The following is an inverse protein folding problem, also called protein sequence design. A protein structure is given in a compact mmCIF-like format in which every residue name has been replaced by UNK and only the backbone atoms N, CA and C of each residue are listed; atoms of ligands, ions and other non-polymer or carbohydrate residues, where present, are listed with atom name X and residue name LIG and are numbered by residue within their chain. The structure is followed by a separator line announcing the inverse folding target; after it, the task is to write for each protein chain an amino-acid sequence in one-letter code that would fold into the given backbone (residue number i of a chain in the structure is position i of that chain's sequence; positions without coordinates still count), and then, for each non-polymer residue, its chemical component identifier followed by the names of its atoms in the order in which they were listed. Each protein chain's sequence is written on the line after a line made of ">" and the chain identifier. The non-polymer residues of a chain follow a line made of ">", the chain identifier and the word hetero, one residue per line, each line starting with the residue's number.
data_IF_128549706156
#
_entry.id   IF_128549706156
#
_cell.length_a   1.000
_cell.length_b   1.000
_cell.length_c   1.000
_cell.angle_alpha   90.00
_cell.angle_beta   90.00
_cell.angle_gamma   90.00
#
_symmetry.space_group_name_H-M   'P 1'
#
loop_
_entity.id
_entity.type
_entity.pdbx_description
1 polymer ?
#
# COMPACT_ATOMS: atom_id res chain seq x y z
N UNK A 1 -9.18 -12.32 20.20
CA UNK A 1 -8.90 -11.32 19.46
C UNK A 1 -9.74 -10.36 19.93
N UNK A 2 -9.04 -8.59 19.58
CA UNK A 2 -10.34 -7.08 19.60
C UNK A 2 -9.68 -6.79 18.37
N UNK A 3 -10.65 -5.47 18.21
CA UNK A 3 -10.22 -4.34 17.39
C UNK A 3 -8.61 -4.07 17.39
N UNK A 4 -7.84 -3.84 18.62
CA UNK A 4 -6.50 -3.31 18.40
C UNK A 4 -5.65 -4.83 17.98
N UNK A 5 -6.49 -5.87 17.83
CA UNK A 5 -5.74 -6.84 17.32
C UNK A 5 -5.85 -7.11 15.80
N UNK A 6 -7.22 -6.20 15.52
CA UNK A 6 -6.99 -6.25 13.96
C UNK A 6 -6.32 -4.86 13.45
N UNK A 7 -5.92 -3.95 14.54
CA UNK A 7 -4.90 -2.91 13.91
C UNK A 7 -3.37 -3.53 13.66
N UNK A 8 -3.44 -4.36 14.82
CA UNK A 8 -1.89 -5.11 15.11
C UNK A 8 -1.77 -6.14 13.89
N UNK A 9 -2.69 -6.80 13.80
CA UNK A 9 -2.73 -7.78 12.24
C UNK A 9 -2.32 -6.93 11.17
N UNK A 10 -3.16 -5.90 10.55
CA UNK A 10 -3.33 -5.01 9.63
C UNK A 10 -1.54 -4.67 9.51
N UNK A 11 -0.88 -3.75 11.02
CA UNK A 11 0.60 -3.50 10.58
C UNK A 11 1.11 -4.57 10.61
N UNK A 12 1.32 -5.74 10.76
CA UNK A 12 1.99 -7.60 10.78
C UNK A 12 1.74 -7.38 9.23
N UNK A 13 0.83 -7.51 8.25
CA UNK A 13 0.49 -7.55 7.19
C UNK A 13 1.35 -6.49 6.45
N UNK A 14 1.19 -5.34 6.59
CA UNK A 14 1.73 -4.30 6.31
C UNK A 14 3.11 -4.62 6.39
N UNK A 15 4.08 -5.04 7.22
CA UNK A 15 5.04 -5.17 7.33
C UNK A 15 5.73 -6.12 6.96
N UNK A 16 5.11 -7.31 6.63
CA UNK A 16 5.63 -8.48 6.04
C UNK A 16 6.09 -8.52 4.51
N UNK A 17 5.13 -7.72 3.83
CA UNK A 17 4.60 -7.36 2.33
C UNK A 17 5.54 -6.65 1.79
N UNK A 18 6.19 -6.92 0.98
CA UNK A 18 7.01 -6.28 -0.04
C UNK A 18 6.54 -5.47 -1.19
N UNK A 19 5.10 -5.30 -1.52
CA UNK A 19 4.51 -4.73 -2.70
C UNK A 19 3.39 -4.89 -2.32
N UNK A 20 2.58 -3.14 -2.84
CA UNK A 20 1.07 -3.25 -2.46
C UNK A 20 0.96 -2.90 -4.22
N UNK A 21 -0.26 -2.96 -4.68
CA UNK A 21 -1.12 -3.11 -5.69
C UNK A 21 -1.60 -1.92 -5.78
N UNK A 22 -1.28 -1.04 -6.35
CA UNK A 22 -2.41 0.58 -6.29
C UNK A 22 -3.14 0.37 -7.56
N UNK A 23 -4.46 1.04 -7.28
CA UNK A 23 -5.59 0.85 -8.34
C UNK A 23 -5.85 2.34 -8.61
N UNK A 24 -5.70 2.71 -9.97
CA UNK A 24 -6.00 3.76 -10.13
C UNK A 24 -6.51 4.13 -11.50
N UNK A 25 -7.02 5.43 -12.19
CA UNK A 25 -8.13 6.08 -12.90
C UNK A 25 -7.19 6.62 -14.16
N UNK A 26 -7.55 6.82 -15.10
CA UNK A 26 -6.88 7.84 -16.05
C UNK A 26 -8.47 8.36 -16.30
N UNK A 27 -7.96 9.59 -17.60
CA UNK A 27 -9.19 10.68 -17.94
C UNK A 27 -10.23 10.41 -18.46
N UNK A 28 -11.06 9.18 -18.47
CA UNK A 28 -11.92 8.34 -19.25
C UNK A 28 -12.42 7.41 -18.10
N UNK A 29 -12.02 7.69 -16.41
CA UNK A 29 -12.17 7.23 -15.60
C UNK A 29 -11.81 4.99 -15.64
N UNK A 30 -11.01 4.72 -16.77
CA UNK A 30 -10.69 3.33 -16.86
C UNK A 30 -9.48 3.15 -15.99
N UNK A 31 -9.77 2.37 -15.42
CA UNK A 31 -9.19 1.52 -14.30
C UNK A 31 -7.94 0.97 -14.77
N UNK A 32 -7.23 0.80 -13.68
CA UNK A 32 -5.68 0.14 -14.29
C UNK A 32 -4.74 -0.07 -12.66
N UNK A 33 -4.55 -1.61 -12.56
CA UNK A 33 -3.79 -1.98 -11.23
C UNK A 33 -2.43 -2.33 -11.59
N UNK A 34 -1.30 -1.66 -10.71
CA UNK A 34 0.01 -2.14 -11.07
C UNK A 34 0.63 -2.15 -9.62
N UNK A 35 1.26 -3.59 -9.45
CA UNK A 35 1.93 -3.63 -7.92
C UNK A 35 3.36 -2.44 -8.16
N UNK A 36 3.57 -1.98 -6.95
CA UNK A 36 4.97 -1.16 -6.79
C UNK A 36 4.89 -1.85 -5.24
N UNK A 37 6.58 -1.93 -5.37
CA UNK A 37 7.54 -1.72 -4.38
C UNK A 37 7.43 -0.91 -3.23
N UNK A 38 6.94 -0.91 -1.88
CA UNK A 38 6.53 -0.11 -0.83
C UNK A 38 7.23 0.35 0.22
N UNK A 39 7.45 1.14 0.84
CA UNK A 39 7.25 1.09 2.08
C UNK A 39 6.88 1.68 3.06
N UNK A 40 6.26 1.37 4.60
CA UNK A 40 5.06 2.28 5.07
C UNK A 40 6.08 3.40 5.92
N UNK A 41 5.10 4.50 5.85
CA UNK A 41 5.52 5.80 6.70
C UNK A 41 5.07 6.21 7.77
N UNK A 42 4.35 5.37 8.52
CA UNK A 42 3.54 5.28 9.99
C UNK A 42 2.36 4.30 9.32
N UNK A 43 0.78 4.60 9.87
CA UNK A 43 0.20 3.32 10.12
C UNK A 43 -0.65 3.58 7.87
N UNK A 44 -0.71 4.46 7.78
CA UNK A 44 -1.73 5.03 6.94
C UNK A 44 -0.84 5.57 5.70
N UNK A 45 0.22 5.66 6.06
CA UNK A 45 0.62 6.24 4.57
C UNK A 45 1.91 5.14 4.29
N UNK A 46 1.58 5.32 2.74
CA UNK A 46 2.46 4.26 2.08
C UNK A 46 3.47 5.16 1.21
N UNK A 47 4.66 4.71 0.75
CA UNK A 47 5.46 5.60 -0.66
C UNK A 47 6.06 4.87 -0.88
N UNK A 48 6.64 4.99 -2.34
CA UNK A 48 7.08 4.44 -2.99
C UNK A 48 8.26 5.29 -4.01
N UNK A 49 9.11 4.26 -5.33
CA UNK A 49 9.31 4.79 -6.38
C UNK A 49 8.86 4.63 -7.69
N UNK A 50 8.39 5.46 -8.73
CA UNK A 50 8.06 5.19 -10.21
C UNK A 50 8.40 6.39 -10.64
N UNK A 51 8.56 5.99 -12.26
CA UNK A 51 8.73 6.27 -12.80
C UNK A 51 7.65 7.58 -13.81
N UNK A 52 8.13 8.89 -13.86
CA UNK A 52 7.06 9.83 -14.12
C UNK A 52 6.01 9.54 -15.54
N UNK A 53 6.53 9.35 -15.91
CA UNK A 53 5.78 8.53 -18.09
C UNK A 53 5.02 7.12 -17.45
N UNK A 54 4.88 6.14 -16.46
CA UNK A 54 4.40 5.34 -15.79
C UNK A 54 3.02 5.49 -16.16
N UNK A 55 1.93 4.90 -16.30
CA UNK A 55 0.59 4.59 -16.24
C UNK A 55 -0.24 5.21 -14.83
N UNK A 56 -0.09 4.52 -14.02
CA UNK A 56 -0.38 4.82 -12.72
C UNK A 56 0.16 6.65 -12.28
N UNK A 57 1.50 6.66 -12.65
CA UNK A 57 2.32 8.05 -12.49
C UNK A 57 1.20 9.34 -12.74
N UNK A 58 0.80 8.92 -14.29
CA UNK A 58 0.46 9.64 -14.86
C UNK A 58 -1.30 10.09 -14.64
N UNK A 59 -1.48 9.02 -14.09
CA UNK A 59 -3.29 8.92 -13.95
C UNK A 59 -2.86 9.50 -12.36
N UNK A 60 -1.96 9.47 -11.57
CA UNK A 60 -2.44 10.51 -9.82
C UNK A 60 -1.93 11.77 -10.48
N UNK A 61 -1.40 12.20 -11.45
CA UNK A 61 -0.96 13.65 -11.81
C UNK A 61 -2.50 14.63 -12.07
N UNK A 62 -3.71 13.59 -12.43
CA UNK A 62 -4.81 13.93 -12.90
C UNK A 62 -5.81 13.43 -11.90
N UNK A 63 -5.82 12.70 -11.55
CA UNK A 63 -6.96 11.92 -10.41
C UNK A 63 -5.66 11.26 -9.36
N UNK A 64 -5.56 12.25 -7.69
CA UNK A 64 -5.14 11.65 -6.52
C UNK A 64 -5.80 10.66 -6.28
N UNK A 65 -7.36 10.29 -6.59
CA UNK A 65 -7.96 9.20 -5.74
C UNK A 65 -7.28 7.78 -5.97
N UNK A 66 -7.11 6.94 -4.93
CA UNK A 66 -6.48 5.47 -5.62
C UNK A 66 -7.46 4.54 -4.54
N UNK A 67 -7.57 3.21 -4.78
CA UNK A 67 -7.24 2.00 -4.08
C UNK A 67 -6.04 1.36 -4.14
N UNK A 68 -5.90 0.82 -2.80
CA UNK A 68 -4.45 -0.04 -2.86
C UNK A 68 -4.84 -1.21 -2.14
N UNK A 69 -4.59 -2.55 -2.20
CA UNK A 69 -4.47 -3.60 -1.69
C UNK A 69 -2.40 -4.10 -1.30
N UNK A 70 -2.27 -4.42 0.25
CA UNK A 70 -1.54 -5.15 0.75
C UNK A 70 -2.15 -6.79 1.02
N UNK A 71 -1.97 -7.87 -0.07
CA UNK A 71 -2.31 -9.19 -0.18
C UNK A 71 -1.03 -9.93 -0.02
N UNK A 72 -1.00 -10.70 1.42
CA UNK A 72 0.11 -11.93 1.27
C UNK A 72 0.14 -13.32 -0.14
N UNK A 73 0.20 -13.21 -0.89
CA UNK A 73 0.38 -14.07 -1.97
C UNK A 73 1.31 -15.28 -1.59
N UNK A 74 1.52 -15.12 -0.26
CA UNK A 74 2.57 -16.67 -0.23
C UNK A 74 1.73 -17.22 0.51
N UNK A 75 0.69 -17.47 1.40
CA UNK A 75 -0.09 -18.33 1.87
C UNK A 75 -0.98 -19.37 0.61
N UNK A 76 -1.31 -20.29 1.56
CA UNK A 76 -1.93 -20.95 0.61
C UNK A 76 -3.83 -20.59 -0.19
N UNK A 77 -3.87 -21.24 -0.96
CA UNK A 77 -5.80 -20.84 -1.24
C UNK A 77 -6.18 -21.15 -0.16
N UNK A 78 -7.56 -19.92 0.23
CA UNK A 78 -8.46 -19.98 1.00
C UNK A 78 -8.38 -19.33 2.57
N UNK A 79 -6.57 -19.06 1.83
CA UNK A 79 -6.23 -18.39 3.49
C UNK A 79 -5.71 -17.31 3.35
N UNK A 80 -6.32 -16.25 2.39
CA UNK A 80 -6.19 -15.20 1.97
C UNK A 80 -5.70 -13.92 3.43
N UNK A 81 -4.87 -13.17 3.15
CA UNK A 81 -4.84 -12.09 4.36
C UNK A 81 -3.99 -10.99 3.70
N UNK A 82 -5.08 -9.64 3.78
CA UNK A 82 -5.10 -8.52 3.18
C UNK A 82 -4.85 -7.42 4.08
N UNK A 83 -4.57 -6.27 3.57
CA UNK A 83 -4.99 -5.35 4.18
C UNK A 83 -5.57 -3.92 2.55
N UNK A 84 -6.51 -3.42 2.79
CA UNK A 84 -7.34 -2.96 1.73
C UNK A 84 -7.46 -1.14 2.23
N UNK A 85 -7.29 -0.55 1.03
CA UNK A 85 -7.65 0.92 1.80
C UNK A 85 -8.02 2.30 0.34
N UNK A 86 -8.54 3.29 0.51
CA UNK A 86 -8.78 3.87 -0.15
C UNK A 86 -8.31 5.29 0.11
N UNK A 87 -7.50 6.12 -0.75
CA UNK A 87 -7.16 7.09 -0.26
C UNK A 87 -7.01 8.29 -1.57
N UNK A 88 -5.45 8.74 -1.15
CA UNK A 88 -5.07 9.83 -1.93
C UNK A 88 -3.79 9.65 -2.33
N UNK A 89 -3.03 9.77 -3.23
CA UNK A 89 -1.82 9.80 -3.58
C UNK A 89 -1.18 10.77 -4.60
N UNK A 90 -0.27 10.83 -4.45
CA UNK A 90 0.52 12.50 -4.57
C UNK A 90 1.86 12.21 -5.29
N UNK A 91 2.32 12.64 -5.95
CA UNK A 91 4.40 13.57 -5.93
C UNK A 91 4.73 13.82 -5.12
N UNK A 92 5.32 13.58 -4.70
CA UNK A 92 6.20 14.27 -2.90
C UNK A 92 7.25 15.11 -3.45
N UNK A 93 7.26 16.15 -2.48
CA UNK A 93 8.37 17.41 -3.04
C UNK A 93 8.80 17.97 -1.32
N UNK A 94 10.04 18.48 -1.24
CA UNK A 94 10.12 19.59 -0.19
C UNK A 94 10.47 18.47 0.81
N UNK A 95 9.67 18.94 2.28
CA UNK A 95 9.97 17.84 2.98
C UNK A 95 9.66 16.75 3.10
N UNK A 96 8.72 16.58 2.75
CA UNK A 96 7.55 15.33 2.33
C UNK A 96 8.77 14.41 1.78
N UNK A 97 9.62 14.63 0.71
CA UNK A 97 10.16 13.79 0.35
C UNK A 97 11.60 13.32 1.04
N UNK A 98 12.19 14.61 1.89
CA UNK A 98 12.82 14.24 2.53
C UNK A 98 12.42 13.55 4.07
N UNK A 99 11.73 13.27 4.57
CA UNK A 99 10.94 12.55 5.03
C UNK A 99 10.37 10.89 4.77
N UNK A 100 10.09 10.71 3.37
CA UNK A 100 9.91 9.48 2.81
C UNK A 100 11.24 8.90 2.03
N UNK A 101 12.17 9.68 1.83
CA UNK A 101 13.57 8.57 2.08
C UNK A 101 14.33 8.60 2.82
N UNK A 102 13.96 8.98 4.28
CA UNK A 102 14.33 8.53 5.24
C UNK A 102 13.72 7.20 6.07
N UNK A 103 12.38 6.67 5.05
CA UNK A 103 11.36 5.35 5.70
C UNK A 103 11.79 4.47 4.61
N UNK A 104 12.55 4.47 3.06
CA UNK A 104 12.56 4.23 1.73
C UNK A 104 14.35 3.81 1.52
N UNK A 105 14.57 2.51 0.87
CA UNK A 105 13.74 1.13 0.76
C UNK A 105 13.60 0.86 1.92
N UNK A 106 13.03 -0.59 2.48
CA UNK A 106 12.60 -0.86 4.04
C UNK A 106 14.10 -1.35 4.58
N UNK A 107 14.26 -0.85 5.42
CA UNK A 107 15.65 -1.70 5.98
C UNK A 107 15.45 -2.84 6.56
N UNK A 108 14.69 -3.96 6.45
CA UNK A 108 13.83 -5.09 6.74
C UNK A 108 14.68 -5.90 6.01
N UNK A 109 14.36 -6.06 4.76
CA UNK A 109 14.97 -6.43 3.50
C UNK A 109 16.30 -6.45 2.83
N UNK A 110 17.05 -7.85 2.47
CA UNK A 110 18.11 -8.04 1.92
C UNK A 110 18.23 -7.45 0.27
N UNK A 111 18.35 -6.79 0.03
CA UNK A 111 18.67 -6.61 -1.30
C UNK A 111 18.54 -5.06 -2.46
N UNK A 112 17.24 -4.43 -1.37
CA UNK A 112 16.60 -3.17 -2.21
C UNK A 112 17.90 -1.88 -2.05
N UNK A 113 18.33 -1.18 -3.45
CA UNK A 113 19.34 -0.30 -2.97
C UNK A 113 18.87 0.89 -2.66
N UNK A 114 19.87 1.56 -2.16
CA UNK A 114 19.31 2.95 -1.14
C UNK A 114 18.71 4.28 -2.57
N UNK A 115 18.25 4.66 -1.82
CA UNK A 115 17.61 5.79 -3.12
C UNK A 115 17.61 7.13 -2.11
N UNK A 116 18.92 7.76 -3.04
CA UNK A 116 19.30 9.06 -2.96
C UNK A 116 17.71 10.51 -3.31
N UNK A 117 17.79 11.65 -2.61
CA UNK A 117 17.58 12.87 -3.42
C UNK A 117 17.69 12.78 -5.13
N UNK A 118 18.99 12.78 -5.54
CA UNK A 118 19.38 12.95 -7.03
C UNK A 118 18.87 11.97 -7.72
N UNK A 119 18.52 10.82 -6.96
CA UNK A 119 17.73 9.47 -7.73
C UNK A 119 15.86 10.28 -8.34
N UNK A 120 15.73 10.70 -7.48
CA UNK A 120 14.40 11.07 -7.31
C UNK A 120 13.83 12.27 -7.91
N UNK A 121 14.70 13.44 -8.11
CA UNK A 121 14.21 15.13 -7.87
C UNK A 121 15.62 15.59 -9.29
N UNK A 122 15.02 16.38 -9.92
CA UNK A 122 15.64 17.22 -11.00
C UNK A 122 15.54 16.43 -12.42
N UNK A 123 16.33 16.14 -12.88
CA UNK A 123 16.59 15.43 -14.36
C UNK A 123 15.94 14.11 -14.25
N UNK A 124 15.91 13.31 -13.28
CA UNK A 124 15.75 11.81 -12.95
C UNK A 124 14.47 11.60 -13.59
N UNK A 125 14.12 10.44 -13.99
CA UNK A 125 12.65 10.22 -14.46
C UNK A 125 11.95 9.70 -13.53
N UNK A 126 12.74 9.01 -12.57
CA UNK A 126 11.71 9.07 -11.04
C UNK A 126 11.26 10.41 -10.20
N UNK A 127 10.91 9.53 -9.26
CA UNK A 127 10.17 10.59 -8.74
C UNK A 127 9.51 9.81 -7.40
N UNK A 128 9.28 10.01 -6.13
CA UNK A 128 9.06 9.29 -5.24
C UNK A 128 7.24 10.13 -4.94
N UNK A 129 6.75 9.01 -4.63
CA UNK A 129 5.16 9.41 -4.22
C UNK A 129 4.77 8.89 -2.92
N UNK A 130 3.62 9.42 -2.09
CA UNK A 130 2.97 8.48 -1.38
C UNK A 130 1.31 8.89 -1.23
N UNK A 131 0.74 7.34 -0.81
CA UNK A 131 -0.71 7.37 -0.29
C UNK A 131 -0.99 7.66 0.72
N UNK A 132 -2.24 8.61 0.98
CA UNK A 132 -2.44 8.56 2.37
C UNK A 132 -4.09 7.80 2.57
N UNK A 133 -4.06 6.93 3.18
CA UNK A 133 -5.59 6.19 3.36
C UNK A 133 -6.27 6.61 3.99
N UNK A 134 -7.37 7.25 3.25
CA UNK A 134 -8.58 8.02 4.55
C UNK A 134 -9.26 7.11 4.88
N UNK A 135 -9.46 5.63 4.64
CA UNK A 135 -10.17 4.77 5.14
C UNK A 135 -9.66 3.43 4.41
N UNK A 136 -9.51 2.27 5.63
CA UNK A 136 -8.48 1.37 6.05
C UNK A 136 -9.67 0.15 6.05
N UNK A 137 -9.33 -1.19 5.42
CA UNK A 137 -9.48 -2.20 5.83
C UNK A 137 -9.10 -3.39 6.24
N UNK A 138 -9.24 -4.50 7.00
CA UNK A 138 -8.23 -5.87 7.26
C UNK A 138 -9.47 -6.81 6.87
N UNK A 139 -9.03 -7.52 6.09
CA UNK A 139 -9.18 -9.18 5.98
C UNK A 139 -9.60 -9.79 6.86
N UNK A 140 -10.25 -10.20 7.81
CA UNK A 140 -10.52 -10.91 9.63
C UNK A 140 -9.82 -12.12 9.24
N UNK A 141 -8.65 -12.35 10.04
CA UNK A 141 -8.05 -13.18 10.11
C UNK A 141 -8.87 -14.85 10.81
N UNK A 142 -9.37 -15.54 9.77
CA UNK A 142 -10.25 -17.04 9.47
C UNK A 142 -9.92 -18.07 9.50
N UNK A 143 -10.15 -19.59 9.61
CA UNK A 143 -9.86 -20.61 9.06
C UNK A 143 -11.07 -20.93 8.01
N UNK A 144 -10.96 -21.21 6.88
CA UNK A 144 -11.77 -21.34 5.51
C UNK A 144 -12.51 -22.80 6.52
N UNK A 145 -14.01 -22.13 5.86
CA UNK A 145 -15.34 -23.22 6.84
C UNK A 145 -15.61 -22.60 7.80
N UNK A 146 -14.41 -21.86 8.77
CA UNK A 146 -14.95 -21.61 10.13
C UNK A 146 -15.16 -20.54 10.42
N UNK A 147 -16.48 -19.87 10.87
CA UNK A 147 -16.93 -18.39 11.47
C UNK A 147 -15.64 -17.55 12.11
N UNK A 148 -16.01 -16.41 11.72
CA UNK A 148 -14.80 -15.74 12.13
C UNK A 148 -15.00 -15.42 13.98
N UNK A 149 -13.87 -15.74 14.19
CA UNK A 149 -14.07 -15.71 15.89
C UNK A 149 -14.25 -14.39 16.39
N UNK A 150 -14.12 -13.46 15.59
CA UNK A 150 -14.53 -12.18 16.04
C UNK A 150 -15.75 -11.68 15.73
N UNK A 151 -16.60 -12.30 14.67
CA UNK A 151 -17.62 -11.55 14.66
C UNK A 151 -18.87 -13.02 14.07
N UNK A 152 -18.65 -13.78 14.48
CA UNK A 152 -19.09 -15.07 13.70
C UNK A 152 -19.71 -15.01 12.75
N UNK A 153 -18.90 -14.60 11.46
CA UNK A 153 -19.41 -14.15 10.41
C UNK A 153 -18.74 -16.05 9.51
N UNK A 154 -19.67 -16.84 8.86
CA UNK A 154 -19.04 -17.60 8.24
C UNK A 154 -18.90 -17.54 7.04
N UNK A 155 -18.03 -16.58 6.58
CA UNK A 155 -17.68 -15.97 5.18
C UNK A 155 -16.45 -15.32 5.04
N UNK A 156 -15.72 -14.73 4.23
CA UNK A 156 -14.65 -13.57 3.76
C UNK A 156 -15.74 -12.30 4.24
N UNK A 157 -14.73 -11.27 5.08
CA UNK A 157 -15.44 -10.25 5.43
C UNK A 157 -14.24 -9.44 6.04
N UNK A 158 -14.24 -8.32 5.81
CA UNK A 158 -13.47 -7.13 6.07
C UNK A 158 -14.20 -6.58 7.27
N UNK A 159 -13.15 -5.36 7.83
CA UNK A 159 -13.55 -4.45 8.87
C UNK A 159 -13.09 -3.24 8.55
N UNK A 160 -13.28 -2.54 8.87
CA UNK A 160 -12.75 -1.01 8.88
C UNK A 160 -11.91 -0.57 10.11
N UNK A 161 -10.57 -0.40 9.71
CA UNK A 161 -9.53 0.14 10.82
C UNK A 161 -10.02 1.58 11.49
#
# INVERSE_FOLDING_TARGET
>A
MQNDDLAAHARDLISANTYLTLGTTDDDGGPWTCPVYFAPAGDHTFVWVSETGARHSRNLAARPRVSLVVFDSTVAPYHGRAVYAVGEARELSGEALDRALASYPRGDGDGATAVTLEDVSGASPYRMYSAIAAEMWVLCPRDPGQPCPLHGVARDHRVQL
#
